data_IF_508859854986
#
_entry.id   IF_508859854986
#
_cell.length_a   1.000
_cell.length_b   1.000
_cell.length_c   1.000
_cell.angle_alpha   90.00
_cell.angle_beta   90.00
_cell.angle_gamma   90.00
#
_symmetry.space_group_name_H-M   'P 1'
#
loop_
_entity.id
_entity.type
_entity.pdbx_description
1 polymer ?
#
# COMPACT_ATOMS: atom_id res chain seq x y z
N UNK A 1 -8.76 -14.70 -4.97
CA UNK A 1 -7.53 -14.19 -5.82
C UNK A 1 -6.33 -15.09 -5.67
N UNK A 2 -5.64 -15.05 -6.83
CA UNK A 2 -4.58 -15.92 -7.25
C UNK A 2 -3.31 -15.57 -6.19
N UNK A 3 -3.29 -14.44 -5.51
CA UNK A 3 -2.23 -14.18 -5.06
C UNK A 3 -2.27 -14.41 -3.31
N UNK A 4 -3.39 -14.40 -3.41
CA UNK A 4 -3.22 -15.02 -2.34
C UNK A 4 -3.63 -16.99 -1.66
N UNK A 5 -3.64 -17.43 -2.64
CA UNK A 5 -3.27 -18.44 -2.50
C UNK A 5 -2.09 -19.14 -2.59
N UNK A 6 -0.94 -18.48 -3.16
CA UNK A 6 0.08 -17.99 -3.53
C UNK A 6 1.18 -18.01 -2.17
N UNK A 7 0.89 -17.12 -1.30
CA UNK A 7 0.89 -16.35 -0.44
C UNK A 7 0.51 -17.67 0.74
N UNK A 8 -0.60 -17.55 0.77
CA UNK A 8 -0.63 -19.10 2.01
C UNK A 8 -0.07 -19.98 1.50
N UNK A 9 0.33 -20.83 0.97
CA UNK A 9 0.88 -21.78 0.17
C UNK A 9 1.98 -21.62 0.78
N UNK A 10 3.07 -20.50 0.68
CA UNK A 10 4.59 -20.72 1.05
C UNK A 10 4.36 -20.61 2.67
N UNK A 11 3.42 -19.70 3.01
CA UNK A 11 3.41 -19.84 4.19
C UNK A 11 3.02 -20.86 5.37
N UNK A 12 2.08 -21.94 4.63
CA UNK A 12 1.75 -22.94 4.92
C UNK A 12 2.90 -24.22 5.10
N UNK A 13 4.18 -23.73 4.23
CA UNK A 13 5.12 -24.51 3.81
C UNK A 13 6.32 -23.84 5.18
N UNK A 14 6.04 -23.30 5.79
CA UNK A 14 6.80 -22.50 6.65
C UNK A 14 7.99 -21.59 6.69
N UNK A 15 7.49 -20.78 5.23
CA UNK A 15 8.36 -19.99 4.56
C UNK A 15 8.35 -18.34 5.06
N UNK A 16 9.25 -17.74 5.19
CA UNK A 16 9.17 -16.50 5.04
C UNK A 16 8.30 -15.29 4.35
N UNK A 17 7.31 -14.50 4.21
CA UNK A 17 6.84 -14.23 3.09
C UNK A 17 6.44 -13.01 3.49
N UNK A 18 7.08 -12.13 2.27
CA UNK A 18 6.71 -10.89 1.59
C UNK A 18 6.93 -10.77 0.42
N UNK A 19 4.99 -10.03 -0.22
CA UNK A 19 4.97 -9.69 -1.17
C UNK A 19 4.61 -7.66 -0.94
N UNK A 20 5.33 -6.90 -1.62
CA UNK A 20 5.49 -5.66 -1.52
C UNK A 20 5.65 -4.78 -2.98
N UNK A 21 5.04 -3.72 -3.20
CA UNK A 21 4.92 -2.71 -4.07
C UNK A 21 3.17 -2.25 -4.76
N UNK A 22 3.17 -1.77 -5.42
CA UNK A 22 1.28 -1.48 -5.71
C UNK A 22 0.57 -2.68 -6.16
N UNK A 23 -0.14 -2.31 -5.43
CA UNK A 23 -1.53 -3.63 -5.60
C UNK A 23 -2.58 -2.82 -6.75
N UNK A 24 -2.63 -1.88 -7.42
CA UNK A 24 -3.65 -1.09 -7.53
C UNK A 24 -4.59 -0.87 -6.61
N UNK A 25 -4.87 -1.36 -5.74
CA UNK A 25 -5.75 -1.49 -4.70
C UNK A 25 -5.34 -1.02 -3.07
N UNK A 26 -6.49 -0.29 -2.37
CA UNK A 26 -6.15 -0.12 -1.10
C UNK A 26 -6.64 -1.11 0.30
N UNK A 27 -5.88 -1.13 1.09
CA UNK A 27 -5.94 -2.32 1.85
C UNK A 27 -7.22 -1.89 2.39
N UNK A 28 -8.44 -2.40 3.17
CA UNK A 28 -9.03 -2.22 3.88
C UNK A 28 -8.93 -1.44 5.48
N UNK A 29 -7.96 -1.54 5.60
CA UNK A 29 -7.49 -1.09 7.02
C UNK A 29 -6.92 0.28 6.93
N UNK A 30 -6.84 0.55 5.46
CA UNK A 30 -6.34 2.35 5.73
C UNK A 30 -7.31 3.02 6.04
N UNK A 31 -6.96 4.06 6.50
CA UNK A 31 -8.24 5.54 6.81
C UNK A 31 -7.64 6.37 5.58
N UNK A 32 -8.71 6.33 5.07
CA UNK A 32 -8.28 7.71 3.65
C UNK A 32 -9.30 8.84 3.62
N UNK A 33 -9.22 9.17 4.96
CA UNK A 33 -10.18 10.60 5.18
C UNK A 33 -9.28 11.61 4.68
N UNK A 34 -7.62 11.70 4.83
CA UNK A 34 -6.41 12.32 4.53
C UNK A 34 -6.39 12.88 2.92
N UNK A 35 -6.86 11.40 2.45
CA UNK A 35 -6.84 11.80 0.84
C UNK A 35 -8.46 10.90 0.35
N UNK A 36 -9.20 12.16 0.75
CA UNK A 36 -10.59 11.66 -0.40
C UNK A 36 -10.69 11.66 -1.80
N UNK A 37 -11.68 11.00 -2.60
CA UNK A 37 -12.03 11.05 -3.76
C UNK A 37 -12.31 12.32 -4.22
N UNK A 38 -11.58 13.27 -5.18
CA UNK A 38 -11.67 14.43 -5.42
C UNK A 38 -12.65 14.53 -6.31
N UNK A 39 -12.83 13.34 -7.31
CA UNK A 39 -14.09 13.77 -8.77
C UNK A 39 -14.32 12.20 -8.78
N UNK A 40 -15.25 12.14 -8.93
CA UNK A 40 -15.87 10.48 -9.45
C UNK A 40 -15.43 9.84 -11.52
N UNK A 41 -14.94 11.24 -11.57
CA UNK A 41 -14.20 11.11 -13.19
C UNK A 41 -13.18 10.25 -13.08
N UNK A 42 -12.29 10.53 -11.85
CA UNK A 42 -11.44 10.21 -11.82
C UNK A 42 -11.16 8.36 -11.39
N UNK A 43 -9.93 7.90 -11.49
CA UNK A 43 -9.99 6.72 -11.17
C UNK A 43 -9.86 6.13 -9.27
N UNK A 44 -10.31 5.64 -9.40
CA UNK A 44 -10.50 4.80 -7.65
C UNK A 44 -9.77 3.44 -7.61
N UNK A 45 -8.89 3.34 -6.26
CA UNK A 45 -8.50 1.77 -6.17
C UNK A 45 -9.81 0.98 -5.80
N UNK A 46 -10.19 0.05 -6.65
CA UNK A 46 -10.72 -1.15 -5.28
C UNK A 46 -9.73 -1.43 -3.87
N UNK A 47 -10.66 -1.85 -3.53
CA UNK A 47 -10.20 -2.34 -1.84
C UNK A 47 -9.56 -4.01 -1.49
N UNK A 48 -8.43 -4.61 -1.13
CA UNK A 48 -8.38 -5.81 -0.72
C UNK A 48 -8.57 -5.98 0.91
N UNK A 49 -9.58 -6.85 0.59
CA UNK A 49 -10.13 -7.24 2.09
C UNK A 49 -8.67 -7.92 3.01
N UNK A 50 -8.69 -7.24 4.07
CA UNK A 50 -7.03 -7.79 4.64
C UNK A 50 -7.70 -9.16 5.81
N UNK A 51 -9.25 -9.19 5.99
CA UNK A 51 -9.71 -10.35 6.73
C UNK A 51 -9.17 -11.25 5.97
N UNK A 52 -9.16 -11.37 4.94
CA UNK A 52 -9.20 -12.91 4.30
C UNK A 52 -7.55 -13.60 4.26
N UNK A 53 -6.76 -12.56 5.06
CA UNK A 53 -5.60 -13.19 5.10
C UNK A 53 -5.50 -13.74 6.31
N UNK A 54 -6.66 -14.07 7.08
CA UNK A 54 -6.54 -13.78 8.84
C UNK A 54 -5.64 -13.46 9.35
N UNK A 55 -5.20 -14.70 10.25
CA UNK A 55 -3.70 -14.62 11.50
C UNK A 55 -1.98 -14.67 10.86
N UNK A 56 -2.51 -15.18 9.19
CA UNK A 56 -0.89 -15.99 8.77
C UNK A 56 -0.54 -14.68 8.03
N UNK A 57 -1.09 -13.15 7.99
CA UNK A 57 -0.75 -12.47 7.51
C UNK A 57 -0.84 -10.67 7.88
N UNK A 58 0.34 -9.78 7.88
CA UNK A 58 -0.26 -8.62 7.93
C UNK A 58 -0.31 -7.98 6.79
N UNK A 59 -1.04 -7.17 6.65
CA UNK A 59 -0.91 -6.26 5.08
C UNK A 59 -0.75 -4.79 6.06
N UNK A 60 0.20 -4.12 5.66
CA UNK A 60 0.93 -3.08 5.68
C UNK A 60 1.10 -1.75 4.74
N UNK A 61 1.17 -0.84 5.40
CA UNK A 61 1.62 0.46 4.24
C UNK A 61 1.83 1.69 5.89
N UNK A 62 1.87 2.54 4.80
CA UNK A 62 1.86 4.14 5.68
C UNK A 62 1.04 5.16 5.28
N UNK A 63 0.35 5.84 5.56
CA UNK A 63 -0.45 6.97 5.06
C UNK A 63 -0.44 7.93 5.64
N UNK A 64 1.01 8.26 6.04
CA UNK A 64 1.81 9.59 6.77
C UNK A 64 2.09 10.49 5.09
N UNK A 65 1.95 9.65 3.93
CA UNK A 65 2.08 10.59 2.96
C UNK A 65 1.30 9.65 1.95
N UNK A 66 1.04 10.19 0.10
CA UNK A 66 0.10 9.28 -0.16
C UNK A 66 1.58 8.91 -1.04
N UNK A 67 1.31 7.84 -1.60
CA UNK A 67 1.92 6.44 -1.73
C UNK A 67 2.11 6.50 -3.94
N UNK A 68 0.67 7.22 -4.05
CA UNK A 68 0.76 6.95 -5.49
C UNK A 68 0.03 8.82 -5.60
N UNK A 69 0.08 9.48 -6.53
CA UNK A 69 -0.87 10.38 -7.44
C UNK A 69 -1.67 10.29 -8.27
N UNK A 70 -2.30 10.93 -8.81
CA UNK A 70 -3.44 11.11 -10.50
C UNK A 70 -2.11 11.66 -11.58
N UNK A 71 -2.59 11.35 -12.51
CA UNK A 71 -2.00 12.19 -13.82
C UNK A 71 -2.28 12.71 -15.04
N UNK A 72 -3.91 13.06 -14.37
CA UNK A 72 -4.87 13.89 -14.63
C UNK A 72 -4.30 15.18 -15.61
N UNK A 73 -3.31 15.79 -14.87
CA UNK A 73 -2.61 16.82 -15.40
C UNK A 73 -1.19 17.11 -14.59
N UNK A 74 -0.62 18.10 -15.21
CA UNK A 74 1.38 18.17 -14.67
C UNK A 74 0.97 18.40 -13.24
N UNK A 75 2.29 17.77 -12.71
CA UNK A 75 2.20 17.89 -11.55
C UNK A 75 3.32 19.41 -11.12
N UNK A 76 3.18 20.06 -10.23
CA UNK A 76 3.63 21.13 -10.08
C UNK A 76 4.02 21.41 -8.09
N UNK A 77 4.20 20.07 -7.59
CA UNK A 77 4.42 20.22 -6.27
C UNK A 77 3.38 19.75 -5.54
N UNK A 78 3.63 19.62 -4.12
CA UNK A 78 2.85 19.41 -2.93
C UNK A 78 1.30 20.11 -3.04
N UNK A 79 0.06 19.63 -3.27
CA UNK A 79 -0.89 20.17 -3.61
C UNK A 79 -2.03 19.17 -3.26
N UNK A 80 -2.87 19.14 -1.63
CA UNK A 80 -3.59 17.98 -1.54
C UNK A 80 -4.95 18.51 -1.51
N UNK A 81 -5.18 19.64 -2.84
CA UNK A 81 -6.75 20.46 -3.00
C UNK A 81 -6.84 20.04 -3.79
N UNK A 82 -6.03 19.87 -5.17
CA UNK A 82 -6.07 19.89 -5.97
C UNK A 82 -5.90 18.59 -6.74
N UNK A 83 -5.20 17.80 -6.47
CA UNK A 83 -4.52 16.56 -6.77
C UNK A 83 -5.37 15.41 -6.16
N UNK A 84 -5.29 14.34 -7.09
CA UNK A 84 -5.79 13.11 -6.19
C UNK A 84 -4.66 12.71 -6.06
N UNK A 85 -4.68 12.26 -4.19
CA UNK A 85 -4.11 11.01 -4.39
C UNK A 85 -4.50 9.65 -3.77
N UNK A 86 -3.27 8.55 -3.41
CA UNK A 86 -4.05 7.16 -3.17
C UNK A 86 -2.76 6.29 -2.36
N UNK A 87 -3.20 5.58 -1.72
CA UNK A 87 -2.11 4.66 -0.89
C UNK A 87 -3.08 3.56 -1.40
N UNK A 88 -1.71 2.90 -2.16
CA UNK A 88 -2.09 1.70 -3.17
C UNK A 88 -0.78 0.90 -3.08
N UNK A 89 0.33 1.46 -2.65
CA UNK A 89 1.28 0.49 -2.20
C UNK A 89 1.11 0.14 -0.95
N UNK A 90 2.24 -0.99 -0.58
CA UNK A 90 1.98 -1.76 0.25
C UNK A 90 2.88 -3.10 0.60
N UNK A 91 2.86 -3.69 2.11
CA UNK A 91 3.19 -4.78 2.11
C UNK A 91 2.36 -6.04 2.38
N UNK A 92 2.03 -7.31 2.18
CA UNK A 92 1.30 -8.16 2.86
C UNK A 92 2.89 -9.36 3.49
N UNK A 93 2.98 -9.29 4.96
CA UNK A 93 3.78 -9.75 5.49
C UNK A 93 3.28 -11.19 6.75
N UNK A 94 4.28 -12.46 6.07
CA UNK A 94 4.20 -13.43 7.08
C UNK A 94 4.13 -13.09 8.53
N UNK A 95 2.99 -13.76 9.03
CA UNK A 95 2.91 -13.52 10.95
C UNK A 95 4.30 -14.26 11.19
N UNK A 96 5.39 -15.03 11.01
CA UNK A 96 6.26 -15.47 11.08
C UNK A 96 7.40 -14.20 11.11
N UNK A 97 6.95 -12.86 10.53
CA UNK A 97 7.96 -11.82 10.81
C UNK A 97 7.58 -10.82 11.76
N UNK A 98 8.78 -10.15 11.95
CA UNK A 98 8.12 -8.74 13.00
C UNK A 98 8.35 -7.76 11.98
N UNK A 99 7.07 -6.98 11.93
CA UNK A 99 7.36 -5.70 11.05
C UNK A 99 7.52 -4.77 12.44
N UNK A 100 8.78 -3.99 11.84
CA UNK A 100 9.46 -2.89 13.05
C UNK A 100 8.91 -1.71 12.70
N UNK A 101 8.71 -1.72 11.29
CA UNK A 101 8.05 -0.09 10.38
C UNK A 101 7.94 -0.32 9.08
N UNK A 102 6.93 0.52 8.69
CA UNK A 102 6.55 0.81 7.19
C UNK A 102 6.89 1.91 7.17
N UNK A 103 6.94 2.49 6.35
CA UNK A 103 7.20 3.90 6.08
C UNK A 103 7.05 4.53 4.20
N UNK A 104 6.20 5.34 4.41
CA UNK A 104 6.50 6.13 2.86
C UNK A 104 7.42 7.53 2.97
N UNK A 105 8.06 7.02 2.06
CA UNK A 105 9.38 8.27 1.98
C UNK A 105 9.02 9.30 0.91
N UNK A 106 8.60 10.46 1.51
CA UNK A 106 7.87 12.06 0.64
C UNK A 106 8.66 12.23 -0.54
N UNK A 107 9.19 11.97 -1.37
CA UNK A 107 9.92 12.58 -2.37
C UNK A 107 8.92 13.85 -3.03
N UNK A 108 8.00 14.15 -2.42
CA UNK A 108 7.01 14.86 -3.51
C UNK A 108 6.78 14.32 -5.32
N UNK A 109 7.13 12.93 -5.40
CA UNK A 109 6.73 12.74 -6.67
C UNK A 109 7.92 13.09 -7.68
N UNK A 110 8.78 13.52 -7.04
CA UNK A 110 9.92 14.23 -8.29
C UNK A 110 9.87 13.46 -9.30
N UNK A 111 10.24 11.92 -9.14
CA UNK A 111 10.80 11.13 -10.47
C UNK A 111 9.78 10.45 -10.90
N UNK A 112 8.54 10.33 -10.11
CA UNK A 112 7.61 9.31 -10.22
C UNK A 112 6.02 9.92 -9.80
N UNK A 113 5.42 9.23 -10.12
CA UNK A 113 3.43 9.14 -9.74
C UNK A 113 3.23 8.31 -8.22
N UNK A 114 4.49 7.69 -7.92
CA UNK A 114 4.53 7.27 -6.76
C UNK A 114 5.80 7.80 -5.74
N UNK A 115 5.66 7.42 -4.69
CA UNK A 115 6.36 7.82 -3.82
C UNK A 115 7.32 6.26 -3.08
N UNK A 116 8.62 5.98 -2.70
CA UNK A 116 8.75 5.03 -2.65
C UNK A 116 8.59 4.79 -1.09
N UNK A 117 8.18 3.48 -0.61
CA UNK A 117 7.68 2.43 0.46
C UNK A 117 8.34 1.74 1.24
N UNK A 118 8.86 2.08 1.86
CA UNK A 118 9.78 0.75 3.09
C UNK A 118 9.36 0.23 4.17
N UNK A 119 9.95 -0.94 4.00
CA UNK A 119 9.51 -1.80 5.09
C UNK A 119 10.84 -2.34 6.04
N UNK A 120 10.91 -2.39 7.53
CA UNK A 120 11.84 -2.96 7.79
C UNK A 120 11.24 -3.98 9.05
N UNK A 121 12.12 -5.23 8.66
CA UNK A 121 11.34 -6.56 9.44
C UNK A 121 12.71 -7.23 10.14
N UNK A 122 12.25 -7.71 10.92
CA UNK A 122 12.73 -8.77 11.67
C UNK A 122 12.30 -10.22 11.73
N UNK A 123 13.13 -11.64 12.13
CA UNK A 123 12.93 -12.69 12.23
C UNK A 123 11.94 -12.81 13.29
N UNK A 124 11.01 -13.46 14.06
CA UNK A 124 10.59 -14.12 15.00
C UNK A 124 11.81 -14.85 15.97
#
# INVERSE_FOLDING_TARGET
MMLVYILQYEAAAGNYVIAGGDFNQTFSNVDLSTYPQQSADLWAPGSIDVSEFGDSFTCSTDSSAPTCRSLDKPYEGHDLESFQYYIIDGFIVSSNLQINSTKTIDLDFKNSDHNPIRLDVALK
#
